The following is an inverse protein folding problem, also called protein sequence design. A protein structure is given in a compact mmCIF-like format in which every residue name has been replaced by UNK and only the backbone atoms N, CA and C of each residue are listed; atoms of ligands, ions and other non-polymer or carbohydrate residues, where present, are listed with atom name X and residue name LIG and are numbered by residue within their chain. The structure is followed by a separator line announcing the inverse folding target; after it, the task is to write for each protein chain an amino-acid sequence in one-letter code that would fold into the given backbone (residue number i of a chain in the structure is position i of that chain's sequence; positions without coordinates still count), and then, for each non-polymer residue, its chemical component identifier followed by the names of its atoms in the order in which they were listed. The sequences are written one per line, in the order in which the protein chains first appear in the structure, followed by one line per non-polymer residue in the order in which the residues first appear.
data_IF_749455446172
#
_entry.id   IF_749455446172
#
_cell.length_a   1.000
_cell.length_b   1.000
_cell.length_c   1.000
_cell.angle_alpha   90.00
_cell.angle_beta   90.00
_cell.angle_gamma   90.00
#
_symmetry.space_group_name_H-M   'P 1'
#
loop_
_entity.id
_entity.type
_entity.pdbx_description
1 polymer ?
#
# COMPACT_ATOMS: atom_id res chain seq x y z
N UNK A 1 2.96 -7.28 -3.38
CA UNK A 1 2.47 -6.36 -3.50
C UNK A 1 3.02 -5.02 -2.37
N UNK A 2 3.05 -5.52 -0.98
CA UNK A 2 3.61 -4.22 -0.27
C UNK A 2 4.80 -3.96 -0.95
N UNK A 3 6.24 -4.67 -0.49
CA UNK A 3 7.37 -4.06 -1.43
C UNK A 3 7.50 -3.91 -2.98
N UNK A 4 6.61 -3.89 -3.64
CA UNK A 4 5.93 -3.17 -4.92
C UNK A 4 5.66 -1.54 -4.78
N UNK A 5 4.99 -1.10 -3.97
CA UNK A 5 4.58 -0.27 -3.29
C UNK A 5 5.13 0.63 -2.68
N UNK A 6 6.61 -0.04 -1.75
CA UNK A 6 7.69 0.89 -1.21
C UNK A 6 8.28 0.92 -2.15
N UNK A 7 8.90 0.45 -3.20
CA UNK A 7 9.89 0.46 -4.23
C UNK A 7 9.58 1.64 -5.25
N UNK A 8 8.26 1.65 -5.73
CA UNK A 8 7.77 2.77 -6.11
C UNK A 8 7.56 3.96 -5.52
N UNK A 9 7.54 3.96 -4.30
CA UNK A 9 7.11 5.47 -3.63
C UNK A 9 9.08 6.00 -3.44
N UNK A 10 10.10 4.68 -3.25
CA UNK A 10 11.21 5.24 -3.45
C UNK A 10 11.82 5.74 -4.25
N UNK A 11 11.18 4.91 -5.78
CA UNK A 11 11.54 5.17 -7.24
C UNK A 11 10.87 6.30 -7.47
N UNK A 12 9.73 6.61 -6.59
CA UNK A 12 9.01 8.07 -7.15
C UNK A 12 9.72 9.23 -6.40
N UNK A 13 10.47 8.94 -5.41
CA UNK A 13 11.50 10.21 -4.36
C UNK A 13 12.64 10.51 -5.44
N UNK A 14 13.15 9.31 -5.81
CA UNK A 14 14.10 9.65 -6.62
C UNK A 14 14.00 10.56 -7.65
N UNK A 15 12.91 10.13 -8.55
CA UNK A 15 12.50 11.06 -10.06
C UNK A 15 12.04 12.48 -9.63
N UNK A 16 11.55 12.56 -8.05
CA UNK A 16 11.27 14.12 -7.73
C UNK A 16 12.55 14.77 -7.60
N UNK A 17 13.40 13.96 -6.62
CA UNK A 17 14.62 14.93 -6.50
C UNK A 17 15.50 15.26 -7.56
N UNK A 18 16.06 13.88 -8.22
CA UNK A 18 16.93 14.08 -9.46
C UNK A 18 16.23 14.08 -10.70
N UNK A 19 15.05 13.63 -11.05
CA UNK A 19 14.30 14.00 -12.47
C UNK A 19 14.45 15.66 -12.69
N UNK A 20 14.09 15.52 -13.96
CA UNK A 20 13.81 17.22 -14.92
C UNK A 20 12.16 16.78 -14.67
N UNK A 21 11.89 18.32 -15.17
CA UNK A 21 9.93 18.82 -15.20
C UNK A 21 9.47 17.61 -15.25
N UNK A 22 9.18 17.04 -16.76
CA UNK A 22 8.74 15.99 -16.64
C UNK A 22 8.54 14.53 -15.73
N UNK A 23 9.89 14.23 -14.99
CA UNK A 23 10.04 13.27 -14.51
C UNK A 23 9.76 13.44 -12.81
N UNK A 24 9.69 14.72 -12.68
CA UNK A 24 9.37 15.22 -11.02
C UNK A 24 7.54 14.87 -11.28
N UNK A 25 6.90 14.98 -12.46
CA UNK A 25 5.71 14.59 -12.46
C UNK A 25 5.24 13.47 -12.21
N UNK A 26 5.89 12.61 -13.01
CA UNK A 26 6.01 10.97 -12.65
C UNK A 26 6.22 10.25 -11.52
N UNK A 27 7.37 11.08 -10.70
CA UNK A 27 7.72 10.63 -9.39
C UNK A 27 6.59 11.12 -8.45
N UNK A 28 6.26 12.26 -8.08
CA UNK A 28 4.71 12.53 -8.05
C UNK A 28 3.70 11.40 -7.55
N UNK A 29 3.43 11.00 -9.09
CA UNK A 29 2.29 10.03 -9.74
C UNK A 29 3.05 8.68 -8.77
N UNK A 30 3.99 8.40 -8.76
CA UNK A 30 4.00 7.37 -8.26
C UNK A 30 4.23 7.08 -6.79
N UNK A 31 4.83 8.17 -6.25
CA UNK A 31 4.80 8.33 -4.54
C UNK A 31 2.86 8.53 -4.13
N UNK A 32 2.12 9.36 -4.91
CA UNK A 32 0.51 9.13 -4.43
C UNK A 32 -0.19 7.97 -4.67
N UNK A 33 0.26 7.33 -5.86
CA UNK A 33 -0.15 5.64 -6.39
C UNK A 33 0.59 4.51 -4.66
N UNK A 34 1.81 4.54 -4.44
CA UNK A 34 2.09 4.22 -3.19
C UNK A 34 1.24 4.43 -2.01
N UNK A 35 1.40 6.12 -1.45
CA UNK A 35 0.53 6.82 -0.52
C UNK A 35 -0.91 5.92 -0.41
N UNK A 36 -1.77 5.78 -1.82
CA UNK A 36 -2.99 5.22 -1.89
C UNK A 36 -2.71 3.75 -1.43
N UNK A 37 -2.24 3.27 -2.02
CA UNK A 37 -1.76 1.50 -1.49
C UNK A 37 -1.45 1.43 -0.35
N UNK A 38 -0.98 2.12 0.57
CA UNK A 38 -0.83 2.06 1.77
C UNK A 38 -1.57 2.11 2.64
N UNK A 39 -2.76 3.15 2.07
CA UNK A 39 -3.47 3.69 3.03
C UNK A 39 -4.59 2.76 2.90
N UNK A 40 -4.94 2.35 1.69
CA UNK A 40 -5.99 0.94 1.81
C UNK A 40 -5.37 -0.06 2.53
N UNK A 41 -4.71 -0.65 2.31
CA UNK A 41 -3.36 -1.73 3.29
C UNK A 41 -3.43 -1.54 4.65
N UNK A 42 -3.73 -0.25 4.81
CA UNK A 42 -4.06 0.14 6.26
C UNK A 42 -4.99 -0.26 6.80
N UNK A 43 -6.63 0.21 6.20
CA UNK A 43 -7.53 0.26 6.13
C UNK A 43 -7.96 -1.45 6.35
N UNK A 44 -7.76 -2.07 5.36
CA UNK A 44 -7.61 -3.95 5.02
C UNK A 44 -7.31 -4.82 6.33
N UNK A 45 -6.13 -4.11 7.35
CA UNK A 45 -5.91 -4.93 8.22
C UNK A 45 -6.07 -3.94 9.51
N UNK A 46 -6.27 -2.75 9.55
CA UNK A 46 -6.75 -2.30 11.03
C UNK A 46 -8.66 -1.59 11.31
N UNK A 47 -8.68 -1.37 10.01
CA UNK A 47 -9.95 -1.28 9.85
C UNK A 47 -11.47 -2.39 9.43
N UNK A 48 -10.84 -2.86 8.68
CA UNK A 48 -11.80 -4.36 8.34
C UNK A 48 -11.67 -5.13 8.57
N UNK A 49 -10.47 -5.55 9.75
CA UNK A 49 -10.14 -6.89 10.04
C UNK A 49 -11.12 -7.41 11.39
N UNK A 50 -11.95 -8.63 11.13
CA UNK A 50 -12.93 -9.13 11.90
C UNK A 50 -12.27 -9.77 13.33
N UNK A 51 -12.98 -8.91 14.23
CA UNK A 51 -12.54 -9.86 15.62
C UNK A 51 -12.31 -11.24 15.59
N UNK A 52 -11.05 -11.16 16.62
CA UNK A 52 -10.69 -12.66 16.42
C UNK A 52 -11.47 -13.74 17.30
N UNK A 53 -12.23 -13.06 17.57
CA UNK A 53 -13.99 -13.73 18.22
C UNK A 53 -14.76 -14.22 17.19
N UNK A 54 -14.92 -13.59 16.36
CA UNK A 54 -15.56 -13.99 14.82
C UNK A 54 -15.02 -15.09 13.94
N UNK A 55 -13.83 -15.68 14.16
CA UNK A 55 -13.07 -16.86 13.89
C UNK A 55 -13.72 -17.92 14.60
N UNK A 56 -15.25 -18.18 14.26
CA UNK A 56 -15.82 -19.16 14.97
C UNK A 56 -15.03 -20.95 14.89
N UNK A 57 -15.10 -21.78 15.97
CA UNK A 57 -14.30 -23.02 16.07
C UNK A 57 -14.25 -23.44 14.52
N UNK A 58 -12.94 -24.06 14.08
CA UNK A 58 -12.97 -25.00 12.97
C UNK A 58 -13.86 -26.09 13.14
N UNK A 59 -15.14 -26.26 12.15
CA UNK A 59 -16.06 -26.64 11.93
C UNK A 59 -15.34 -28.07 12.01
N UNK A 60 -15.29 -28.58 12.78
CA UNK A 60 -14.98 -30.11 13.02
C UNK A 60 -16.20 -30.72 13.46
N UNK A 61 -16.89 -31.50 12.20
CA UNK A 61 -17.76 -32.51 12.92
C UNK A 61 -19.32 -32.46 11.95
N UNK A 62 -19.16 -33.60 10.91
CA UNK A 62 -20.52 -34.12 10.17
C UNK A 62 -20.27 -35.09 8.76
#
# INVERSE_FOLDING_TARGET
MILTALAAGLFGLYLLIMGDGPARVFGLLLIFAAAVFGFLFWVAIYVDLPPPEAAGPPVEGG
#
